data_IF_813593023370
#
_entry.id   IF_813593023370
#
_cell.length_a   1.000
_cell.length_b   1.000
_cell.length_c   1.000
_cell.angle_alpha   90.00
_cell.angle_beta   90.00
_cell.angle_gamma   90.00
#
_symmetry.space_group_name_H-M   'P 1'
#
loop_
_entity.id
_entity.type
_entity.pdbx_description
1 polymer ?
#
# COMPACT_ATOMS: atom_id res chain seq x y z
N UNK A 1 14.81 -43.62 14.34
CA UNK A 1 14.41 -42.60 14.99
C UNK A 1 12.63 -42.80 15.59
N UNK A 2 12.79 -43.43 16.90
CA UNK A 2 11.13 -44.04 17.27
C UNK A 2 10.88 -42.48 17.74
N UNK A 3 9.60 -41.74 17.17
CA UNK A 3 8.74 -41.17 17.39
C UNK A 3 8.02 -41.17 18.23
N UNK A 4 7.84 -40.88 19.57
CA UNK A 4 6.54 -41.22 20.40
C UNK A 4 5.21 -40.47 20.76
N UNK A 5 4.56 -41.11 19.90
CA UNK A 5 3.36 -40.54 19.74
C UNK A 5 2.32 -40.15 20.79
N UNK A 6 2.52 -40.06 22.21
CA UNK A 6 2.00 -39.67 23.42
C UNK A 6 2.27 -37.91 23.81
N UNK A 7 3.30 -37.55 22.81
CA UNK A 7 3.44 -35.57 22.80
C UNK A 7 2.72 -35.26 21.99
N UNK A 8 1.44 -36.11 21.11
CA UNK A 8 0.71 -35.32 19.63
C UNK A 8 -0.05 -34.88 20.76
N UNK A 9 -1.26 -35.96 21.16
CA UNK A 9 -2.46 -35.80 22.01
C UNK A 9 -2.34 -34.81 22.74
N UNK A 10 -1.64 -34.64 23.70
CA UNK A 10 -1.74 -33.22 24.76
C UNK A 10 -1.47 -32.10 24.55
N UNK A 11 -0.77 -31.56 23.25
CA UNK A 11 -1.12 -30.41 22.08
C UNK A 11 -2.61 -29.78 22.12
N UNK A 12 -2.84 -31.10 21.10
CA UNK A 12 -4.30 -30.90 20.86
C UNK A 12 -5.64 -30.40 21.56
N UNK A 13 -5.58 -30.64 23.29
CA UNK A 13 -6.17 -30.41 24.23
C UNK A 13 -6.65 -28.80 24.65
N UNK A 14 -5.18 -28.29 24.72
CA UNK A 14 -4.83 -26.65 24.99
C UNK A 14 -5.66 -25.82 23.92
N UNK A 15 -5.59 -26.19 22.71
CA UNK A 15 -6.42 -25.30 21.52
C UNK A 15 -7.30 -25.25 21.43
N UNK A 16 -8.16 -25.90 21.87
CA UNK A 16 -9.57 -26.18 21.75
C UNK A 16 -10.12 -25.16 22.77
N UNK A 17 -9.33 -25.15 24.63
CA UNK A 17 -10.20 -24.39 25.22
C UNK A 17 -9.81 -23.03 25.12
N UNK A 18 -9.21 -22.51 24.32
CA UNK A 18 -9.18 -21.34 24.59
C UNK A 18 -9.57 -20.15 23.91
N UNK A 19 -10.57 -20.80 22.97
CA UNK A 19 -11.57 -20.39 21.78
C UNK A 19 -12.67 -19.70 22.27
N UNK A 20 -12.76 -20.28 23.43
CA UNK A 20 -14.28 -19.59 24.02
C UNK A 20 -14.84 -18.37 24.57
N UNK A 21 -13.95 -17.69 24.92
CA UNK A 21 -14.10 -16.68 25.90
C UNK A 21 -13.89 -15.12 25.51
N UNK A 22 -14.03 -15.12 24.25
CA UNK A 22 -13.73 -13.98 23.27
C UNK A 22 -14.78 -13.06 22.42
N UNK A 23 -16.12 -13.19 22.81
CA UNK A 23 -17.29 -12.78 21.96
C UNK A 23 -17.68 -11.41 23.48
N UNK A 24 -17.43 -10.02 23.29
CA UNK A 24 -18.22 -8.75 23.71
C UNK A 24 -18.28 -8.10 23.34
N UNK A 25 -19.92 -8.26 22.92
CA UNK A 25 -19.94 -6.75 21.97
C UNK A 25 -19.74 -5.34 22.74
N UNK A 26 -19.60 -4.26 21.88
CA UNK A 26 -19.72 -2.85 22.03
C UNK A 26 -20.17 -2.34 21.35
N UNK A 27 -21.72 -2.06 20.72
CA UNK A 27 -22.54 -0.90 20.23
C UNK A 27 -21.93 0.94 21.13
N UNK A 28 -21.88 1.57 20.47
CA UNK A 28 -21.78 3.35 20.94
C UNK A 28 -22.41 3.95 19.81
N UNK A 29 -23.45 4.49 19.77
CA UNK A 29 -24.49 5.35 19.30
C UNK A 29 -23.86 6.43 19.64
N UNK A 30 -23.30 7.51 18.66
CA UNK A 30 -23.50 8.93 18.42
C UNK A 30 -24.01 9.79 19.32
N UNK A 31 -23.47 10.97 20.14
CA UNK A 31 -23.84 12.25 19.78
C UNK A 31 -22.74 13.23 20.10
N UNK A 32 -23.07 14.11 18.88
CA UNK A 32 -21.46 15.24 19.13
C UNK A 32 -21.75 16.64 20.02
N UNK A 33 -20.79 17.31 20.28
CA UNK A 33 -20.33 18.67 20.73
C UNK A 33 -19.00 19.03 19.96
N UNK A 34 -18.45 19.73 19.73
CA UNK A 34 -17.11 20.80 19.24
C UNK A 34 -15.98 20.84 20.36
N UNK A 35 -14.83 20.63 20.40
CA UNK A 35 -13.87 21.95 20.05
C UNK A 35 -12.90 21.33 19.61
N UNK A 36 -11.69 21.98 19.16
CA UNK A 36 -10.64 21.57 18.09
C UNK A 36 -9.33 21.87 19.21
N UNK A 37 -8.72 20.81 19.15
CA UNK A 37 -7.10 20.86 19.47
C UNK A 37 -6.54 20.07 18.86
N UNK A 38 -5.83 19.30 17.71
CA UNK A 38 -4.66 19.18 17.72
C UNK A 38 -4.14 17.92 18.05
N UNK A 39 -4.50 16.87 17.43
CA UNK A 39 -3.98 15.00 17.11
C UNK A 39 -4.94 14.71 16.01
N UNK A 40 -5.31 14.93 14.80
CA UNK A 40 -6.36 14.49 14.48
C UNK A 40 -6.06 13.11 13.79
N UNK A 41 -6.41 11.99 13.90
CA UNK A 41 -7.31 10.93 13.47
C UNK A 41 -6.76 10.64 12.17
N UNK A 42 -6.20 8.71 12.81
CA UNK A 42 -6.60 7.88 11.92
C UNK A 42 -7.98 7.04 12.51
N UNK A 43 -9.15 7.84 12.10
CA UNK A 43 -10.20 7.34 12.37
C UNK A 43 -11.21 7.45 11.69
N UNK A 44 -12.38 6.60 10.87
CA UNK A 44 -13.53 6.83 10.16
C UNK A 44 -13.88 6.92 8.60
N UNK A 45 -13.58 5.82 7.83
CA UNK A 45 -15.16 5.81 7.32
C UNK A 45 -15.04 6.46 6.06
N UNK A 46 -14.24 5.96 4.75
CA UNK A 46 -14.26 5.45 3.94
C UNK A 46 -13.50 5.11 2.92
N UNK A 47 -12.67 3.83 3.28
CA UNK A 47 -12.01 2.82 2.16
C UNK A 47 -13.29 2.48 1.23
N UNK A 48 -13.49 3.61 0.14
CA UNK A 48 -14.08 3.17 -1.09
C UNK A 48 -12.79 2.76 -1.58
N UNK A 49 -12.87 1.38 -1.85
CA UNK A 49 -12.25 0.42 -3.01
C UNK A 49 -11.96 1.05 -4.21
N UNK A 50 -10.70 2.15 -3.92
CA UNK A 50 -9.63 2.76 -4.63
C UNK A 50 -8.81 1.65 -5.37
N UNK A 51 -8.98 0.96 -5.83
CA UNK A 51 -7.98 -0.24 -6.89
C UNK A 51 -6.92 0.36 -7.26
N UNK A 52 -5.75 0.19 -6.04
CA UNK A 52 -4.82 0.24 -6.21
C UNK A 52 -4.08 0.75 -7.83
N UNK A 53 -3.25 1.30 -8.01
CA UNK A 53 -2.58 1.80 -9.38
C UNK A 53 -1.64 0.85 -9.98
N UNK A 54 -2.14 -0.37 -10.63
CA UNK A 54 -0.72 -1.27 -11.05
C UNK A 54 0.67 -0.31 -11.96
N UNK A 55 1.53 -0.81 -11.67
CA UNK A 55 2.67 -0.07 -12.51
C UNK A 55 3.04 -0.88 -14.01
N UNK A 56 3.26 -0.68 -15.17
CA UNK A 56 3.70 -2.22 -15.36
C UNK A 56 5.92 -2.07 -15.28
N UNK A 57 6.08 -3.62 -14.84
CA UNK A 57 7.13 -3.53 -14.43
C UNK A 57 8.46 -3.14 -15.71
N UNK A 58 7.88 -3.53 -17.18
CA UNK A 58 9.16 -3.37 -18.07
C UNK A 58 9.04 -1.56 -18.86
N UNK A 59 7.97 -0.96 -18.78
CA UNK A 59 8.20 0.88 -18.79
C UNK A 59 7.96 1.44 -17.84
N UNK A 60 7.43 1.32 -16.45
CA UNK A 60 7.67 2.08 -15.54
C UNK A 60 6.03 2.91 -15.56
N UNK A 61 5.25 3.06 -16.78
CA UNK A 61 4.03 3.49 -16.99
C UNK A 61 3.10 2.61 -16.30
N UNK A 62 1.96 3.37 -16.17
CA UNK A 62 0.46 2.94 -15.41
C UNK A 62 0.44 1.73 -16.22
N UNK A 63 0.22 0.74 -16.17
CA UNK A 63 -0.40 -0.52 -16.60
C UNK A 63 -1.91 -0.34 -17.41
N UNK A 64 -1.83 -0.75 -18.58
CA UNK A 64 -3.20 -0.34 -19.58
C UNK A 64 -3.64 1.00 -19.54
N UNK A 65 -2.74 2.09 -19.44
CA UNK A 65 -2.77 2.84 -20.03
C UNK A 65 -1.90 3.71 -21.85
N UNK A 66 -2.54 4.51 -21.97
CA UNK A 66 -2.05 4.55 -24.13
C UNK A 66 -0.31 4.47 -23.80
N UNK A 67 0.20 5.23 -22.67
CA UNK A 67 1.64 5.77 -22.58
C UNK A 67 2.49 4.32 -22.12
N UNK A 68 1.51 3.02 -22.02
CA UNK A 68 1.82 2.01 -20.96
C UNK A 68 2.71 1.35 -22.31
N UNK A 69 3.86 0.75 -22.55
CA UNK A 69 4.72 0.17 -23.79
C UNK A 69 4.49 1.17 -24.41
N UNK A 70 4.31 1.47 -24.95
CA UNK A 70 4.09 2.86 -26.46
C UNK A 70 6.03 3.13 -26.35
N UNK A 71 6.31 1.96 -28.06
CA UNK A 71 7.79 2.09 -28.85
C UNK A 71 8.01 3.68 -29.01
N UNK A 72 7.19 4.46 -29.32
CA UNK A 72 8.14 5.73 -29.23
C UNK A 72 7.97 6.74 -28.03
N UNK A 73 7.63 6.14 -26.87
CA UNK A 73 8.23 6.33 -25.84
C UNK A 73 9.87 7.09 -25.31
N UNK A 74 10.34 8.25 -24.86
CA UNK A 74 11.64 7.81 -24.40
C UNK A 74 12.32 7.36 -23.69
N UNK A 75 13.41 6.30 -23.61
CA UNK A 75 14.02 5.58 -22.55
C UNK A 75 14.62 6.79 -21.70
N UNK A 76 14.52 6.27 -20.55
CA UNK A 76 15.71 7.08 -19.82
C UNK A 76 16.85 6.08 -19.09
N UNK A 77 17.90 7.01 -19.76
CA UNK A 77 19.48 6.51 -19.51
C UNK A 77 20.03 5.83 -18.59
N UNK A 78 19.43 6.34 -17.08
CA UNK A 78 20.04 5.63 -15.91
C UNK A 78 18.97 4.81 -15.69
N UNK A 79 17.85 4.48 -16.02
CA UNK A 79 16.74 3.18 -15.56
C UNK A 79 16.01 1.94 -16.70
N UNK A 80 16.45 3.02 -18.19
CA UNK A 80 16.09 1.75 -18.92
C UNK A 80 14.25 1.85 -19.14
N UNK A 81 13.43 2.76 -17.87
CA UNK A 81 11.85 2.87 -18.20
C UNK A 81 11.72 3.68 -18.92
N UNK A 82 10.44 4.53 -19.19
CA UNK A 82 9.96 5.66 -19.60
C UNK A 82 10.62 6.77 -19.31
N UNK A 83 10.89 7.39 -19.95
CA UNK A 83 11.60 9.45 -19.18
C UNK A 83 10.25 9.61 -18.65
N UNK A 84 10.21 9.81 -17.01
CA UNK A 84 9.15 10.89 -16.61
C UNK A 84 7.68 9.76 -16.40
N UNK A 85 7.98 8.62 -16.56
CA UNK A 85 7.21 7.66 -16.47
C UNK A 85 6.96 7.73 -14.54
N UNK A 86 5.81 7.35 -14.01
CA UNK A 86 5.52 6.96 -12.29
C UNK A 86 6.97 6.48 -11.95
N UNK A 87 7.04 5.01 -12.77
CA UNK A 87 8.16 4.60 -12.48
C UNK A 87 9.48 5.26 -12.62
N UNK A 88 10.00 5.95 -13.30
CA UNK A 88 11.62 6.12 -13.97
C UNK A 88 12.38 6.61 -12.96
N UNK A 89 13.34 6.05 -12.24
CA UNK A 89 14.51 5.85 -11.39
C UNK A 89 13.60 5.76 -10.21
N UNK A 90 12.69 5.53 -10.11
CA UNK A 90 12.46 5.14 -8.66
C UNK A 90 11.55 3.64 -8.64
N UNK A 91 11.98 2.80 -9.39
CA UNK A 91 11.46 1.20 -9.54
C UNK A 91 12.83 0.69 -10.07
N UNK A 92 13.69 0.65 -8.87
CA UNK A 92 14.98 -0.23 -8.70
C UNK A 92 14.44 -1.79 -8.65
N UNK A 93 15.56 -3.02 -9.20
CA UNK A 93 15.29 -3.63 -9.27
C UNK A 93 15.12 -4.74 -7.88
N UNK A 94 15.46 -4.09 -6.92
CA UNK A 94 15.06 -4.37 -5.21
C UNK A 94 13.47 -4.30 -4.99
N UNK A 95 12.85 -3.13 -5.67
CA UNK A 95 11.58 -2.52 -5.54
C UNK A 95 10.73 -3.86 -6.18
N UNK A 96 11.46 -3.89 -7.65
CA UNK A 96 10.43 -4.69 -8.68
C UNK A 96 10.55 -6.24 -8.00
N UNK A 97 11.51 -7.34 -7.43
CA UNK A 97 11.62 -8.45 -6.46
C UNK A 97 11.06 -8.42 -5.35
N UNK A 98 11.12 -7.16 -4.23
CA UNK A 98 10.16 -7.07 -3.45
C UNK A 98 8.62 -7.00 -3.30
N UNK A 99 8.16 -6.61 -4.78
CA UNK A 99 7.00 -5.87 -4.67
C UNK A 99 6.41 -6.97 -5.93
N UNK A 100 6.21 -7.85 -6.14
CA UNK A 100 5.68 -8.81 -7.46
C UNK A 100 4.43 -7.98 -8.16
N UNK A 101 3.62 -7.06 -7.42
CA UNK A 101 2.56 -6.08 -7.85
C UNK A 101 2.43 -4.94 -7.65
N UNK A 102 3.74 -4.81 -8.53
CA UNK A 102 3.52 -2.88 -8.25
C UNK A 102 2.67 -2.32 -8.71
N UNK A 103 2.29 -1.95 -7.42
CA UNK A 103 1.07 -0.78 -7.28
C UNK A 103 1.48 0.44 -6.44
N UNK A 104 0.95 1.33 -6.94
CA UNK A 104 0.81 2.54 -6.72
C UNK A 104 -0.33 2.77 -5.65
N UNK A 105 -0.15 3.11 -3.94
CA UNK A 105 -1.11 3.27 -3.30
C UNK A 105 -2.06 5.11 -3.52
N UNK A 106 -3.15 4.49 -3.90
CA UNK A 106 -3.81 5.50 -4.55
C UNK A 106 -4.02 6.91 -2.84
N UNK A 107 -4.14 6.39 -1.80
CA UNK A 107 -4.20 7.38 -0.85
C UNK A 107 -2.39 8.29 -0.64
N UNK A 108 -1.46 7.89 -0.99
CA UNK A 108 -0.35 8.40 -1.29
C UNK A 108 0.57 8.51 -1.98
N UNK A 109 0.40 7.93 -2.79
CA UNK A 109 1.22 7.71 -4.45
C UNK A 109 2.48 7.05 -4.48
N UNK A 110 2.84 6.81 -3.37
CA UNK A 110 4.07 5.47 -3.16
C UNK A 110 2.95 3.72 -3.53
N UNK A 111 4.82 3.09 -3.40
CA UNK A 111 4.73 1.76 -3.99
C UNK A 111 4.09 1.32 -2.88
N UNK A 112 2.79 0.44 -3.09
CA UNK A 112 2.35 -0.37 -1.78
C UNK A 112 3.35 -1.08 -1.06
N UNK A 113 3.38 -1.54 0.13
CA UNK A 113 4.16 -2.31 0.58
C UNK A 113 5.82 -1.55 0.73
N UNK A 114 5.90 -0.98 0.33
CA UNK A 114 7.20 -0.14 0.99
C UNK A 114 7.10 0.73 2.17
N UNK A 115 8.39 0.63 3.21
CA UNK A 115 8.50 0.96 4.83
C UNK A 115 8.11 2.83 4.43
N UNK A 116 8.20 3.40 3.15
CA UNK A 116 7.60 5.07 2.58
C UNK A 116 6.15 4.83 2.82
N UNK A 117 5.40 4.13 2.02
CA UNK A 117 3.93 3.94 1.65
C UNK A 117 3.17 4.60 3.46
N UNK A 118 2.50 5.60 3.07
CA UNK A 118 1.58 5.80 3.90
C UNK A 118 2.71 6.63 5.49
N UNK A 119 4.35 6.81 5.17
CA UNK A 119 4.69 7.29 6.02
C UNK A 119 3.90 8.47 6.68
N UNK A 120 3.82 9.10 8.16
CA UNK A 120 3.69 9.88 8.51
C UNK A 120 3.80 11.51 7.97
N UNK A 121 5.60 11.43 8.40
CA UNK A 121 5.95 12.81 7.97
C UNK A 121 6.05 13.06 6.65
N UNK A 122 5.70 12.23 5.53
CA UNK A 122 5.70 12.41 4.09
C UNK A 122 5.05 13.86 3.53
N UNK A 123 6.22 14.87 3.70
CA UNK A 123 5.49 16.21 2.87
C UNK A 123 4.15 16.18 1.77
N UNK A 124 3.57 16.52 1.86
CA UNK A 124 1.95 16.47 0.94
C UNK A 124 2.50 17.33 -0.28
N UNK A 125 1.76 16.99 -1.58
CA UNK A 125 2.30 18.11 -2.48
C UNK A 125 0.40 18.74 -2.65
N UNK A 126 0.80 19.88 -2.62
CA UNK A 126 -0.18 21.01 -2.55
C UNK A 126 -1.15 20.80 -3.60
N UNK A 127 -0.80 20.35 -4.90
CA UNK A 127 -1.55 20.17 -6.12
C UNK A 127 -2.51 18.60 -6.12
N UNK A 128 -2.21 17.80 -5.85
CA UNK A 128 -2.79 16.31 -5.74
C UNK A 128 -2.94 15.62 -4.83
N UNK A 129 -2.52 16.15 -3.57
CA UNK A 129 -2.45 15.73 -1.90
C UNK A 129 -1.84 14.55 -1.80
N UNK A 130 -1.20 14.34 -2.52
CA UNK A 130 -0.25 13.24 -2.61
C UNK A 130 1.09 13.15 -1.84
N UNK A 131 2.01 12.04 -1.60
CA UNK A 131 3.55 12.86 -1.31
C UNK A 131 3.70 13.24 -2.41
N UNK A 132 4.86 14.13 -1.74
CA UNK A 132 5.72 15.26 -3.19
C UNK A 132 6.52 14.63 -3.46
N UNK A 133 6.94 14.19 -3.95
CA UNK A 133 8.01 12.99 -5.16
C UNK A 133 7.45 11.96 -5.45
N UNK A 134 6.51 11.48 -4.68
CA UNK A 134 6.21 10.40 -4.63
C UNK A 134 6.13 9.83 -6.32
N UNK A 135 6.35 8.21 -6.97
CA UNK A 135 6.03 8.06 -8.05
C UNK A 135 4.57 8.21 -8.63
N UNK A 136 3.56 8.64 -7.80
CA UNK A 136 2.10 9.05 -8.25
C UNK A 136 2.03 10.46 -8.12
N UNK A 137 2.81 10.87 -7.66
CA UNK A 137 2.89 12.93 -7.44
C UNK A 137 1.98 13.22 -8.90
N UNK A 138 1.04 14.01 -8.92
CA UNK A 138 0.42 14.44 -9.91
C UNK A 138 0.50 13.07 -11.32
N UNK A 139 0.52 12.25 -10.79
CA UNK A 139 0.61 10.80 -12.44
C UNK A 139 -0.68 10.39 -11.97
N UNK A 140 -1.36 9.92 -10.62
CA UNK A 140 -2.27 9.16 -10.58
C UNK A 140 -3.92 10.41 -10.48
N UNK A 141 -4.90 9.95 -10.50
CA UNK A 141 -6.19 10.41 -10.34
C UNK A 141 -6.31 9.92 -8.79
N UNK A 142 -6.79 11.17 -8.08
CA UNK A 142 -7.63 10.95 -6.87
C UNK A 142 -8.82 10.80 -6.67
#
# INVERSE_FOLDING_TARGET
MKLNLKTSLLTLCICTGLFLLGMQTVHAQSKGSGSCSSKSCCSSGACSKKTDTKLCKGCGEIKGAEKCCKKDAKKCGGCGLHKGSPGCCKLTKEVKEKNPDLKLCNSCGQIKGTKTCCAKDAKKCGKCGLHKGSPGCCKIKK
#
